data_IF_353449637130
#
_entry.id   IF_353449637130
#
_cell.length_a   1.000
_cell.length_b   1.000
_cell.length_c   1.000
_cell.angle_alpha   90.00
_cell.angle_beta   90.00
_cell.angle_gamma   90.00
#
_symmetry.space_group_name_H-M   'P 1'
#
loop_
_entity.id
_entity.type
_entity.pdbx_description
1 polymer ?
#
# COMPACT_ATOMS: atom_id res chain seq x y z
N UNK A 1 -1.92 12.76 22.42
CA UNK A 1 -2.92 13.14 21.55
C UNK A 1 -3.79 12.12 21.27
N UNK A 2 -5.31 12.47 22.06
CA UNK A 2 -5.90 11.31 21.82
C UNK A 2 -6.30 10.82 20.38
N UNK A 3 -6.52 9.39 20.25
CA UNK A 3 -6.70 8.78 18.68
C UNK A 3 -8.10 9.13 18.54
N UNK A 4 -8.24 9.92 17.05
CA UNK A 4 -9.83 10.40 16.82
C UNK A 4 -10.43 9.27 16.49
N UNK A 5 -12.04 10.15 17.70
CA UNK A 5 -13.41 8.98 17.35
C UNK A 5 -13.50 7.99 16.60
N UNK A 6 -12.88 8.12 15.40
CA UNK A 6 -13.10 7.21 14.09
C UNK A 6 -12.19 5.56 14.40
N UNK A 7 -11.26 6.05 15.13
CA UNK A 7 -10.17 4.50 15.80
C UNK A 7 -10.72 3.94 16.96
N UNK A 8 -11.61 4.44 17.46
CA UNK A 8 -11.95 3.84 18.31
C UNK A 8 -13.07 3.10 18.12
N UNK A 9 -13.43 3.33 16.95
CA UNK A 9 -14.84 2.21 16.39
C UNK A 9 -13.79 0.79 15.83
N UNK A 10 -12.83 0.87 16.37
CA UNK A 10 -11.80 -0.67 16.11
C UNK A 10 -11.36 -1.33 16.98
N UNK A 11 -11.76 -0.60 18.74
CA UNK A 11 -11.64 -1.15 19.87
C UNK A 11 -11.91 -3.00 19.65
N UNK A 12 -11.73 -4.27 20.00
CA UNK A 12 -11.29 -5.35 18.72
C UNK A 12 -11.07 -5.90 18.28
N UNK A 13 -10.95 -5.29 17.05
CA UNK A 13 -10.33 -5.97 15.97
C UNK A 13 -8.91 -5.99 15.42
N UNK A 14 -7.82 -6.83 15.61
CA UNK A 14 -6.72 -6.87 15.02
C UNK A 14 -6.61 -5.93 13.94
N UNK A 15 -5.82 -5.39 14.27
CA UNK A 15 -5.04 -4.42 12.85
C UNK A 15 -4.40 -5.20 12.23
N UNK A 16 -4.88 -4.99 10.71
CA UNK A 16 -4.98 -5.96 9.39
C UNK A 16 -3.44 -5.82 9.09
N UNK A 17 -3.10 -4.52 9.36
CA UNK A 17 -1.85 -3.27 8.95
C UNK A 17 -1.00 -2.45 9.44
N UNK A 18 -0.23 -2.91 10.42
CA UNK A 18 0.36 -1.82 11.27
C UNK A 18 1.47 -0.69 10.63
N UNK A 19 1.40 0.17 10.06
CA UNK A 19 2.09 0.87 9.59
C UNK A 19 3.24 1.52 10.24
N UNK A 20 4.42 0.74 10.10
CA UNK A 20 5.88 0.89 11.34
C UNK A 20 6.60 2.52 11.01
N UNK A 21 6.65 2.60 9.63
CA UNK A 21 7.53 4.46 9.50
C UNK A 21 6.51 5.16 9.53
N UNK A 22 7.13 6.63 10.25
CA UNK A 22 6.66 7.50 10.35
C UNK A 22 6.77 9.03 9.09
N UNK A 23 7.38 8.00 8.37
CA UNK A 23 8.21 9.09 6.66
C UNK A 23 6.75 8.83 5.67
N UNK A 24 6.07 9.95 5.41
CA UNK A 24 4.90 9.71 4.17
C UNK A 24 5.32 9.09 3.17
N UNK A 25 6.71 9.81 2.72
CA UNK A 25 7.51 9.22 1.17
C UNK A 25 7.15 7.39 1.54
N UNK A 26 7.47 6.97 2.95
CA UNK A 26 7.75 5.86 2.58
C UNK A 26 6.52 5.02 2.63
N UNK A 27 5.18 5.69 3.60
CA UNK A 27 4.23 5.06 3.72
C UNK A 27 3.41 5.05 2.18
N UNK A 28 3.43 5.86 1.73
CA UNK A 28 3.33 5.76 -0.06
C UNK A 28 3.91 4.89 -0.54
N UNK A 29 4.73 4.55 -0.48
CA UNK A 29 5.61 3.67 -1.37
C UNK A 29 4.89 1.91 -0.34
N UNK A 30 5.38 1.91 0.37
CA UNK A 30 4.61 0.58 1.03
C UNK A 30 3.05 0.40 0.67
N UNK A 31 2.04 1.41 0.45
CA UNK A 31 0.88 1.49 -0.13
C UNK A 31 0.86 0.84 -1.38
N UNK A 32 1.85 1.75 -2.41
CA UNK A 32 2.20 1.37 -4.05
C UNK A 32 2.61 -0.20 -3.94
N UNK A 33 3.42 -0.40 -3.48
CA UNK A 33 3.52 -1.98 -3.40
C UNK A 33 2.89 -3.04 -3.18
N UNK A 34 2.07 -2.50 -2.29
CA UNK A 34 0.68 -3.25 -2.49
C UNK A 34 -0.34 -3.16 -3.12
N UNK A 35 -0.34 -2.30 -4.16
CA UNK A 35 -1.18 -2.21 -5.30
C UNK A 35 -0.40 -2.70 -6.34
N UNK A 36 1.17 -2.70 -6.37
CA UNK A 36 1.82 -3.23 -7.64
C UNK A 36 1.35 -4.92 -7.42
N UNK A 37 1.40 -5.35 -5.92
CA UNK A 37 1.33 -7.56 -5.71
C UNK A 37 -0.58 -7.64 -6.16
N UNK A 38 -1.58 -6.42 -5.99
CA UNK A 38 -2.74 -6.68 -6.31
C UNK A 38 -2.96 -7.24 -7.50
N UNK A 39 -2.46 -6.83 -8.69
CA UNK A 39 -2.32 -7.20 -10.31
C UNK A 39 -1.69 -6.25 -10.82
N UNK A 40 -2.38 -6.22 -12.60
CA UNK A 40 -1.86 -5.02 -13.43
C UNK A 40 -2.84 -4.23 -13.17
N UNK A 41 -2.52 -3.30 -13.18
CA UNK A 41 -3.30 -1.54 -13.47
C UNK A 41 -3.16 -1.21 -14.95
N UNK A 42 -4.25 -0.60 -15.23
CA UNK A 42 -4.71 -0.05 -16.76
C UNK A 42 -5.01 1.41 -16.76
N UNK A 43 -4.40 2.41 -17.37
CA UNK A 43 -5.01 3.37 -17.85
C UNK A 43 -6.27 3.55 -18.27
N UNK A 44 -6.74 4.35 -18.83
CA UNK A 44 -8.45 4.96 -19.54
C UNK A 44 -7.95 4.66 -21.13
N UNK A 45 -6.79 4.79 -21.13
CA UNK A 45 -6.41 4.26 -22.54
C UNK A 45 -5.73 3.36 -22.89
N UNK A 46 -5.80 1.99 -22.14
CA UNK A 46 -5.85 0.77 -22.15
C UNK A 46 -3.97 0.32 -22.13
N UNK A 47 -2.84 1.52 -21.77
CA UNK A 47 -1.71 1.57 -21.23
C UNK A 47 -1.29 0.77 -20.12
N UNK A 48 -0.56 -0.19 -20.00
CA UNK A 48 -0.18 -0.91 -18.54
C UNK A 48 0.26 0.30 -17.76
N UNK A 49 0.27 0.68 -16.20
CA UNK A 49 0.68 1.44 -15.49
C UNK A 49 2.02 0.63 -14.54
N UNK A 50 2.98 0.64 -14.96
CA UNK A 50 4.20 0.52 -14.13
C UNK A 50 4.59 1.00 -13.01
N UNK A 51 5.12 0.87 -12.02
CA UNK A 51 4.94 1.07 -10.57
C UNK A 51 5.82 2.95 -10.54
N UNK A 52 6.30 3.15 -11.57
CA UNK A 52 7.00 4.68 -11.65
C UNK A 52 5.44 5.50 -12.24
N UNK A 53 4.81 4.74 -13.10
CA UNK A 53 3.70 5.67 -13.33
C UNK A 53 2.09 5.87 -11.76
N UNK A 54 2.28 4.49 -11.27
CA UNK A 54 1.30 4.64 -9.68
C UNK A 54 2.19 5.73 -8.71
N UNK A 55 3.51 5.94 -8.62
CA UNK A 55 4.40 6.82 -8.02
C UNK A 55 3.82 8.48 -8.33
N UNK A 56 3.35 8.46 -9.85
CA UNK A 56 3.29 9.88 -10.39
C UNK A 56 1.92 10.10 -9.98
N UNK A 57 0.95 9.00 -10.10
CA UNK A 57 -0.48 9.66 -9.55
C UNK A 57 -0.26 9.60 -7.79
N UNK A 58 0.09 9.31 -7.26
CA UNK A 58 0.39 9.42 -5.61
C UNK A 58 1.15 10.36 -5.75
N UNK A 59 2.11 11.39 -5.86
CA UNK A 59 2.56 12.02 -5.80
C UNK A 59 1.67 13.74 -6.38
N UNK A 60 1.18 13.13 -7.98
CA UNK A 60 -0.44 14.53 -8.17
C UNK A 60 -1.73 14.55 -6.87
N UNK A 61 -2.33 13.29 -6.83
CA UNK A 61 -3.07 13.01 -6.06
C UNK A 61 -3.08 13.94 -4.43
N UNK A 62 -1.50 13.40 -3.71
CA UNK A 62 -1.38 13.77 -2.17
C UNK A 62 -0.53 15.11 -2.40
N UNK A 63 0.03 15.87 -3.99
CA UNK A 63 0.87 16.73 -3.66
C UNK A 63 2.49 16.90 -2.86
N UNK A 64 2.77 15.51 -2.71
CA UNK A 64 3.56 14.91 -2.49
C UNK A 64 5.04 15.13 -3.69
N UNK A 65 6.34 14.76 -3.55
CA UNK A 65 7.34 14.04 -3.99
C UNK A 65 8.39 13.55 -3.36
N UNK A 66 8.43 12.29 -4.03
CA UNK A 66 8.84 11.18 -3.69
C UNK A 66 10.32 10.85 -4.70
N UNK A 67 10.78 11.94 -4.38
CA UNK A 67 12.51 12.02 -5.03
C UNK A 67 13.64 10.80 -4.63
N UNK A 68 13.63 9.51 -5.49
CA UNK A 68 13.93 7.78 -5.01
C UNK A 68 13.04 7.34 -4.73
N UNK A 69 11.86 6.97 -5.25
CA UNK A 69 10.82 5.99 -5.25
C UNK A 69 11.50 4.63 -5.33
N UNK A 70 12.43 4.41 -6.47
CA UNK A 70 13.45 3.23 -6.59
C UNK A 70 14.43 2.37 -5.81
N UNK A 71 14.74 3.60 -5.50
CA UNK A 71 15.52 3.17 -3.65
C UNK A 71 14.89 2.85 -2.62
N UNK A 72 13.56 3.88 -2.80
CA UNK A 72 12.99 3.15 -1.43
C UNK A 72 11.91 2.04 -1.16
N UNK A 73 11.65 1.82 -2.36
CA UNK A 73 10.86 0.61 -3.02
C UNK A 73 11.85 -0.51 -2.57
N UNK A 74 12.90 -0.74 -3.36
CA UNK A 74 13.91 -1.38 -2.87
C UNK A 74 14.42 -1.27 -1.34
N UNK A 75 14.40 -0.76 -0.23
CA UNK A 75 14.98 -0.46 1.05
C UNK A 75 13.80 -1.02 1.73
N UNK A 76 12.12 -0.56 1.27
CA UNK A 76 11.02 -1.16 1.67
C UNK A 76 10.83 -2.57 1.67
N UNK A 77 11.28 -2.98 0.18
CA UNK A 77 11.21 -5.09 0.12
C UNK A 77 12.37 -5.21 0.66
N UNK A 78 13.34 -4.46 1.03
CA UNK A 78 14.52 -5.46 1.77
C UNK A 78 14.22 -5.29 3.59
N UNK A 79 13.25 -4.65 3.75
CA UNK A 79 12.96 -4.79 5.34
C UNK A 79 11.80 -6.03 5.61
N UNK A 80 11.31 -6.46 4.23
CA UNK A 80 10.16 -7.57 4.14
C UNK A 80 10.62 -8.81 4.35
N UNK A 81 11.86 -8.93 5.03
CA UNK A 81 12.64 -10.70 5.21
C UNK A 81 11.72 -11.19 6.14
N UNK A 82 10.76 -10.78 6.72
CA UNK A 82 10.09 -11.20 8.08
C UNK A 82 8.25 -10.86 7.67
N UNK A 83 7.60 -11.91 7.94
CA UNK A 83 6.21 -11.65 7.39
C UNK A 83 5.30 -10.32 7.72
N UNK A 84 4.94 -9.83 5.98
CA UNK A 84 5.24 -8.48 5.72
C UNK A 84 3.84 -8.22 5.75
N UNK A 85 3.84 -6.90 6.01
CA UNK A 85 2.42 -6.09 5.21
C UNK A 85 1.82 -6.44 4.11
N UNK A 86 2.65 -6.80 2.76
CA UNK A 86 2.66 -7.59 1.90
C UNK A 86 1.43 -8.63 2.05
N UNK A 87 2.64 -9.13 2.70
CA UNK A 87 1.82 -11.07 3.13
C UNK A 87 0.47 -11.08 3.75
N UNK A 88 -0.09 -9.60 4.60
CA UNK A 88 -1.02 -9.15 4.81
C UNK A 88 -2.26 -8.61 4.07
N UNK A 89 -1.44 -8.23 2.65
CA UNK A 89 -2.34 -7.74 2.09
C UNK A 89 -2.77 -8.43 0.67
N UNK A 90 -1.88 -9.28 0.55
CA UNK A 90 -2.28 -10.62 -0.31
C UNK A 90 -3.17 -12.14 0.10
N UNK A 91 -3.22 -11.93 1.61
CA UNK A 91 -4.30 -12.61 2.49
C UNK A 91 -5.45 -11.83 2.54
N UNK A 92 -5.42 -10.42 2.43
CA UNK A 92 -7.13 -9.78 2.44
C UNK A 92 -7.61 -9.98 0.94
N UNK A 93 -6.64 -9.73 -0.10
CA UNK A 93 -7.17 -9.80 -1.16
C UNK A 93 -7.46 -10.99 -1.75
N UNK A 94 -7.05 -12.30 -1.45
CA UNK A 94 -7.86 -13.73 -1.53
C UNK A 94 -8.88 -13.80 -0.26
N UNK A 95 -8.99 -13.20 0.21
CA UNK A 95 -10.61 -13.32 1.51
C UNK A 95 -11.13 -12.56 0.89
N UNK A 96 -11.04 -11.30 -0.01
CA UNK A 96 -12.02 -10.00 -1.10
C UNK A 96 -12.41 -11.38 -2.13
N UNK A 97 -11.10 -11.82 -2.75
CA UNK A 97 -11.90 -12.13 -3.98
C UNK A 97 -12.95 -13.91 -3.92
N UNK A 98 -12.54 -14.57 -2.44
CA UNK A 98 -13.40 -15.40 -2.45
C UNK A 98 -14.61 -15.11 -1.50
N UNK A 99 -14.94 -13.96 -1.46
CA UNK A 99 -15.81 -13.16 -0.70
C UNK A 99 -16.89 -13.13 -2.27
N UNK A 100 -16.43 -12.83 -3.45
CA UNK A 100 -16.90 -12.20 -4.71
C UNK A 100 -17.35 -13.33 -5.73
N UNK A 101 -17.11 -14.71 -5.48
CA UNK A 101 -17.20 -15.84 -6.11
C UNK A 101 -18.12 -17.37 -4.92
N UNK A 102 -19.14 -16.22 -4.22
CA UNK A 102 -20.17 -16.71 -3.56
C UNK A 102 -21.30 -15.99 -3.58
#
# INVERSE_FOLDING_TARGET
MDNPARFLKNEGKEALVFWQTKNVSTKVIELLIGFEALGEFYSPTGKLLEFRELVAIAEQVWGIRIKNFRQLKSRVLKRYKEKTVLDQMERLIEKLREQEYK
#
